data_IF_164310421161
#
_entry.id   IF_164310421161
#
_cell.length_a   1.000
_cell.length_b   1.000
_cell.length_c   1.000
_cell.angle_alpha   90.00
_cell.angle_beta   90.00
_cell.angle_gamma   90.00
#
_symmetry.space_group_name_H-M   'P 1'
#
loop_
_entity.id
_entity.type
_entity.pdbx_description
1 polymer ?
#
# COMPACT_ATOMS: atom_id res chain seq x y z
N UNK A 1 24.06 -10.98 -2.89
CA UNK A 1 24.49 -12.49 -2.15
C UNK A 1 24.66 -12.67 -1.19
N UNK A 2 25.37 -11.28 -0.41
CA UNK A 2 25.57 -11.43 0.64
C UNK A 2 24.41 -11.75 1.74
N UNK A 3 23.34 -11.19 1.69
CA UNK A 3 22.48 -11.59 2.38
C UNK A 3 21.57 -13.12 2.42
N UNK A 4 22.01 -13.96 1.53
CA UNK A 4 22.30 -15.77 1.35
C UNK A 4 23.28 -16.48 2.39
N UNK A 5 24.06 -15.16 3.04
CA UNK A 5 25.54 -15.86 3.64
C UNK A 5 24.86 -15.54 5.27
N UNK A 6 23.96 -15.17 5.60
CA UNK A 6 23.46 -15.09 6.93
C UNK A 6 23.25 -16.26 7.57
N UNK A 7 23.73 -16.88 8.96
CA UNK A 7 23.34 -17.66 9.63
C UNK A 7 22.05 -17.96 10.43
N UNK A 8 21.34 -16.69 10.69
CA UNK A 8 20.54 -16.42 11.31
C UNK A 8 19.33 -17.86 11.06
N UNK A 9 17.98 -17.75 11.84
CA UNK A 9 16.87 -18.76 11.52
C UNK A 9 16.26 -17.89 10.17
N UNK A 10 15.57 -18.54 9.14
CA UNK A 10 14.95 -17.86 8.34
C UNK A 10 14.01 -17.02 8.83
N UNK A 11 13.27 -17.66 9.82
CA UNK A 11 12.06 -16.31 10.76
C UNK A 11 12.22 -15.12 11.22
N UNK A 12 13.35 -15.54 11.75
CA UNK A 12 14.40 -14.12 12.41
C UNK A 12 14.55 -12.98 11.21
N UNK A 13 15.01 -13.49 9.77
CA UNK A 13 14.92 -12.68 9.05
C UNK A 13 13.61 -11.69 8.43
N UNK A 14 13.07 -12.95 8.26
CA UNK A 14 11.89 -12.35 7.79
C UNK A 14 11.17 -11.22 8.81
N UNK A 15 11.20 -11.63 9.98
CA UNK A 15 10.63 -10.77 10.87
C UNK A 15 11.14 -9.46 10.85
N UNK A 16 12.30 -9.72 10.87
CA UNK A 16 13.69 -8.14 10.51
C UNK A 16 13.13 -7.80 9.24
N UNK A 17 12.70 -8.36 8.80
CA UNK A 17 12.26 -7.32 7.15
C UNK A 17 10.91 -6.88 7.36
N UNK A 18 9.96 -7.65 7.64
CA UNK A 18 8.54 -7.45 7.64
C UNK A 18 8.34 -6.25 8.60
N UNK A 19 9.19 -6.06 10.11
CA UNK A 19 8.99 -5.32 10.71
C UNK A 19 9.70 -3.91 9.99
N UNK A 20 10.16 -3.67 9.49
CA UNK A 20 11.24 -2.59 8.59
C UNK A 20 10.03 -1.48 8.05
N UNK A 21 9.96 -0.49 8.22
CA UNK A 21 8.99 0.57 8.02
C UNK A 21 8.87 0.56 5.77
N UNK A 22 10.35 0.79 5.66
CA UNK A 22 10.27 0.37 4.23
C UNK A 22 9.89 -0.50 3.49
N UNK A 23 9.27 -1.36 4.16
CA UNK A 23 8.57 -3.10 3.77
C UNK A 23 7.10 -2.59 3.48
N UNK A 24 6.42 -1.54 4.24
CA UNK A 24 5.26 -1.02 3.56
C UNK A 24 5.40 -0.12 2.74
N UNK A 25 6.64 1.04 2.61
CA UNK A 25 6.24 1.74 1.40
C UNK A 25 6.70 1.11 0.32
N UNK A 26 7.84 0.04 -0.11
CA UNK A 26 7.58 -0.83 -1.06
C UNK A 26 6.65 -1.64 -1.66
N UNK A 27 5.78 -1.97 -0.77
CA UNK A 27 4.62 -2.90 -0.97
C UNK A 27 3.33 -2.53 -1.18
N UNK A 28 2.93 -0.56 -0.73
CA UNK A 28 2.31 -0.33 -1.01
C UNK A 28 2.04 0.25 -2.73
N UNK A 29 3.07 0.36 -3.11
CA UNK A 29 3.42 0.50 -4.55
C UNK A 29 2.41 -0.11 -5.51
N UNK A 30 2.70 -1.46 -4.79
CA UNK A 30 2.08 -2.61 -6.14
C UNK A 30 0.66 -2.50 -5.74
N UNK A 31 0.21 -2.09 -4.58
CA UNK A 31 -0.95 -1.52 -4.11
C UNK A 31 -1.59 -0.70 -4.69
N UNK A 32 -0.99 0.49 -5.02
CA UNK A 32 -0.97 1.54 -5.97
C UNK A 32 -1.44 1.42 -7.54
N UNK A 33 -0.28 0.83 -8.26
CA UNK A 33 -0.27 0.37 -9.59
C UNK A 33 -1.82 0.12 -9.69
N UNK A 34 -2.39 -0.93 -8.83
CA UNK A 34 -3.30 -1.07 -9.41
C UNK A 34 -4.77 -0.24 -9.19
N UNK A 35 -4.90 0.33 -8.20
CA UNK A 35 -6.23 1.61 -8.16
C UNK A 35 -5.53 2.38 -8.92
N UNK A 36 -4.46 2.84 -9.09
CA UNK A 36 -4.16 3.98 -10.36
C UNK A 36 -4.76 4.09 -11.76
N UNK A 37 -4.56 2.88 -11.93
CA UNK A 37 -5.12 2.15 -13.16
C UNK A 37 -7.00 2.77 -13.69
N UNK A 38 -7.34 2.86 -11.98
CA UNK A 38 -8.82 3.38 -12.05
C UNK A 38 -9.13 4.92 -11.68
N UNK A 39 -8.32 5.57 -11.33
CA UNK A 39 -8.49 7.28 -11.26
C UNK A 39 -8.43 7.92 -12.41
N UNK A 40 -9.50 8.29 -12.79
CA UNK A 40 -9.88 9.26 -14.01
C UNK A 40 -9.21 10.65 -14.00
N UNK A 41 -8.50 10.43 -14.80
CA UNK A 41 -7.70 11.84 -15.15
C UNK A 41 -8.78 12.92 -15.68
N UNK A 42 -9.92 12.50 -16.61
CA UNK A 42 -10.65 13.49 -17.14
C UNK A 42 -11.02 12.92 -18.92
N UNK A 43 -12.17 13.05 -19.31
CA UNK A 43 -12.52 13.03 -20.66
C UNK A 43 -12.98 14.65 -21.51
N UNK A 44 -12.27 14.78 -21.88
CA UNK A 44 -11.90 16.17 -22.78
C UNK A 44 -12.10 17.44 -22.16
N UNK A 45 -12.90 18.16 -22.04
CA UNK A 45 -13.15 19.23 -20.47
C UNK A 45 -13.27 19.11 -19.60
N UNK A 46 -13.77 17.79 -19.29
CA UNK A 46 -14.04 17.22 -17.94
C UNK A 46 -12.60 16.83 -16.86
N UNK A 47 -11.61 17.74 -17.16
CA UNK A 47 -10.49 17.32 -15.85
C UNK A 47 -10.78 17.83 -15.01
N UNK A 48 -11.01 16.28 -14.05
CA UNK A 48 -11.03 16.55 -12.96
C UNK A 48 -9.83 16.68 -11.82
N UNK A 49 -8.88 16.25 -12.61
CA UNK A 49 -7.22 16.47 -12.00
C UNK A 49 -7.14 14.84 -10.91
N UNK A 50 -6.26 14.25 -10.76
CA UNK A 50 -6.64 13.33 -9.65
C UNK A 50 -6.77 14.30 -8.17
N UNK A 51 -7.81 13.33 -7.26
CA UNK A 51 -8.01 13.91 -6.41
C UNK A 51 -7.18 14.45 -5.33
N UNK A 52 -7.83 15.99 -4.97
CA UNK A 52 -6.08 16.99 -4.36
C UNK A 52 -5.80 16.25 -3.12
N UNK A 53 -6.26 15.49 -2.51
CA UNK A 53 -6.50 14.65 -1.14
C UNK A 53 -5.83 12.93 -1.31
N UNK A 54 -5.65 12.82 -2.45
CA UNK A 54 -5.35 11.08 -2.92
C UNK A 54 -3.70 11.10 -1.99
N UNK A 55 -3.25 11.26 -1.38
CA UNK A 55 -2.28 11.32 -0.68
C UNK A 55 -2.56 10.66 0.72
N UNK A 56 -3.31 11.12 1.37
CA UNK A 56 -4.02 10.17 2.12
C UNK A 56 -4.03 8.89 1.98
N UNK A 57 -4.50 8.66 1.21
CA UNK A 57 -4.82 7.27 0.68
C UNK A 57 -3.74 6.07 0.61
N UNK A 58 -2.41 6.76 -0.09
CA UNK A 58 -1.43 6.19 -0.13
C UNK A 58 -0.61 5.84 1.49
N UNK A 59 -0.77 6.95 2.22
CA UNK A 59 -0.59 7.40 3.29
C UNK A 59 -0.99 5.89 4.27
N UNK A 60 -2.39 6.25 4.33
CA UNK A 60 -3.75 4.77 4.53
C UNK A 60 -3.09 3.40 4.06
N UNK A 61 -2.23 3.18 3.27
CA UNK A 61 -1.98 2.03 2.66
C UNK A 61 -0.44 1.65 3.23
N UNK A 62 0.31 2.43 3.65
CA UNK A 62 1.58 2.42 4.34
C UNK A 62 1.40 1.94 5.54
N UNK A 63 0.84 2.92 6.45
CA UNK A 63 0.18 2.41 7.82
C UNK A 63 -0.42 1.49 7.47
N UNK A 64 -1.67 0.70 6.74
CA UNK A 64 -1.81 -0.27 7.13
C UNK A 64 -1.41 -1.82 6.89
N UNK A 65 -0.05 -1.62 5.92
CA UNK A 65 0.82 -2.37 5.39
C UNK A 65 1.55 -2.63 6.99
N UNK A 66 2.74 -1.60 7.70
CA UNK A 66 3.01 -1.63 8.50
C UNK A 66 2.44 -1.89 10.00
N UNK A 67 1.31 -1.93 9.81
CA UNK A 67 -0.03 -2.14 11.07
C UNK A 67 -0.24 -3.96 11.00
N UNK A 68 0.31 -4.50 10.60
CA UNK A 68 -0.04 -5.54 9.54
C UNK A 68 -1.91 -6.21 9.57
N UNK A 69 -2.53 -5.05 9.13
CA UNK A 69 -4.20 -4.83 9.16
C UNK A 69 -4.09 -5.79 7.90
N UNK A 70 -5.24 -6.97 8.44
CA UNK A 70 -5.95 -7.88 7.83
C UNK A 70 -6.35 -7.47 6.50
N UNK A 71 -5.81 -7.99 5.16
CA UNK A 71 -6.71 -7.66 3.90
C UNK A 71 -8.07 -7.32 3.50
N UNK A 72 -9.00 -8.44 4.35
CA UNK A 72 -10.35 -8.11 4.54
C UNK A 72 -11.17 -7.01 5.35
N UNK A 73 -10.07 -6.22 6.68
CA UNK A 73 -10.72 -5.11 6.62
C UNK A 73 -10.08 -4.13 6.32
N UNK A 74 -8.95 -4.08 5.31
CA UNK A 74 -8.38 -3.20 4.51
C UNK A 74 -10.16 -3.06 3.38
N UNK A 75 -10.43 -4.21 2.75
CA UNK A 75 -11.30 -3.93 1.55
C UNK A 75 -13.13 -3.65 2.16
N UNK A 76 -12.99 -4.06 3.26
CA UNK A 76 -13.89 -3.29 4.30
C UNK A 76 -13.97 -1.48 4.48
N UNK A 77 -12.61 -1.28 4.48
CA UNK A 77 -12.44 0.37 5.04
C UNK A 77 -12.71 0.52 3.48
N UNK A 78 -12.22 0.15 2.43
CA UNK A 78 -12.11 0.89 1.05
C UNK A 78 -13.89 0.81 0.16
N UNK A 79 -14.53 0.08 0.77
CA UNK A 79 -16.06 -0.34 0.83
C UNK A 79 -16.80 0.89 1.00
N UNK A 80 -16.44 1.03 2.10
CA UNK A 80 -17.23 1.93 3.29
C UNK A 80 -16.81 3.35 3.01
N UNK A 81 -15.27 3.66 2.23
CA UNK A 81 -15.05 4.73 1.83
C UNK A 81 -15.84 5.10 0.37
N UNK A 82 -16.35 4.04 -0.46
CA UNK A 82 -17.14 4.45 -2.02
C UNK A 82 -18.87 5.04 -1.40
N UNK A 83 -19.21 4.12 -0.17
CA UNK A 83 -20.50 4.19 0.02
C UNK A 83 -21.16 5.70 0.41
N UNK A 84 -20.11 6.69 0.71
CA UNK A 84 -19.80 7.91 1.81
C UNK A 84 -19.93 9.07 0.65
#
# INVERSE_FOLDING_TARGET
MEQLADKRPWEEIVDELLKNPQHGERWARHWMDIWRYTDWYGLGKQLRNSQKHIWHWRDWIVESLNSDKGYDRMVQEMLAADEL
#
